data_IF_361873220687
#
_entry.id   IF_361873220687
#
_cell.length_a   1.000
_cell.length_b   1.000
_cell.length_c   1.000
_cell.angle_alpha   90.00
_cell.angle_beta   90.00
_cell.angle_gamma   90.00
#
_symmetry.space_group_name_H-M   'P 1'
#
loop_
_entity.id
_entity.type
_entity.pdbx_description
1 polymer ?
#
# COMPACT_ATOMS: atom_id res chain seq x y z
N UNK A 1 -2.88 -8.17 -9.72
CA UNK A 1 -3.18 -6.70 -10.20
C UNK A 1 -2.95 -5.59 -9.11
N UNK A 2 -2.27 -5.98 -7.88
CA UNK A 2 -2.42 -4.97 -6.45
C UNK A 2 -0.99 -3.93 -6.65
N UNK A 3 0.35 -4.76 -7.81
CA UNK A 3 1.54 -4.13 -8.07
C UNK A 3 0.82 -2.36 -8.36
N UNK A 4 0.08 -2.60 -9.10
CA UNK A 4 -0.61 -1.51 -10.03
C UNK A 4 -1.15 0.03 -9.02
N UNK A 5 -1.82 -0.68 -8.10
CA UNK A 5 -2.09 0.64 -7.11
C UNK A 5 -0.91 1.06 -6.15
N UNK A 6 0.44 0.40 -5.94
CA UNK A 6 1.42 0.43 -5.01
C UNK A 6 2.18 1.39 -6.04
N UNK A 7 2.53 0.90 -7.51
CA UNK A 7 3.07 1.78 -8.11
C UNK A 7 2.74 3.50 -8.50
N UNK A 8 1.10 3.41 -8.62
CA UNK A 8 0.18 4.52 -8.97
C UNK A 8 0.72 5.64 -7.64
N UNK A 9 0.09 5.12 -6.67
CA UNK A 9 0.52 5.81 -5.19
C UNK A 9 1.71 6.27 -5.14
N UNK A 10 3.06 5.73 -5.60
CA UNK A 10 4.08 5.95 -5.24
C UNK A 10 4.69 7.33 -6.51
N UNK A 11 4.15 7.41 -7.70
CA UNK A 11 3.92 8.22 -8.65
C UNK A 11 3.25 9.86 -8.18
N UNK A 12 1.81 9.39 -7.40
CA UNK A 12 1.34 10.40 -6.68
C UNK A 12 2.16 11.04 -5.96
N UNK A 13 2.71 10.41 -4.81
CA UNK A 13 3.69 10.52 -3.42
C UNK A 13 5.21 11.61 -4.06
N UNK A 14 5.82 11.07 -5.53
CA UNK A 14 6.75 11.79 -5.77
C UNK A 14 6.30 13.10 -6.33
N UNK A 15 5.20 13.33 -7.10
CA UNK A 15 4.60 14.63 -7.85
C UNK A 15 4.12 15.63 -6.42
N UNK A 16 3.52 15.13 -5.29
CA UNK A 16 3.58 15.61 -4.03
C UNK A 16 4.54 16.61 -3.82
N UNK A 17 5.72 15.22 -3.64
CA UNK A 17 6.73 15.86 -2.58
C UNK A 17 7.79 16.56 -3.36
N UNK A 18 7.68 16.72 -5.34
CA UNK A 18 8.76 17.43 -5.98
C UNK A 18 7.83 18.94 -5.55
N UNK A 19 6.51 18.76 -6.06
CA UNK A 19 5.39 20.26 -5.73
C UNK A 19 5.62 20.89 -4.76
N UNK A 20 5.95 20.36 -3.34
CA UNK A 20 6.49 20.90 -2.22
C UNK A 20 7.51 21.59 -2.31
N UNK A 21 8.78 20.86 -2.86
CA UNK A 21 10.04 21.42 -2.65
C UNK A 21 10.03 22.94 -4.30
N UNK A 22 9.06 23.02 -5.27
CA UNK A 22 9.22 23.78 -5.51
C UNK A 22 8.32 24.75 -4.76
N UNK A 23 7.35 24.61 -4.36
CA UNK A 23 6.98 25.52 -3.45
C UNK A 23 7.51 26.26 -2.42
N UNK A 24 9.12 25.70 -2.72
CA UNK A 24 9.65 26.31 -1.08
C UNK A 24 9.68 25.42 0.41
N UNK A 25 9.21 24.61 0.47
CA UNK A 25 8.72 24.03 2.10
C UNK A 25 9.63 23.48 1.96
N UNK A 26 10.26 22.50 3.16
CA UNK A 26 11.34 22.42 4.17
C UNK A 26 11.74 20.68 3.22
N UNK A 27 12.63 20.20 3.01
CA UNK A 27 12.84 18.97 2.51
C UNK A 27 12.20 17.58 3.28
N UNK A 28 11.81 17.71 4.82
CA UNK A 28 12.06 17.10 5.84
C UNK A 28 9.80 16.60 5.65
N UNK A 29 9.00 17.95 5.08
CA UNK A 29 8.08 17.96 4.40
C UNK A 29 7.89 17.43 3.21
N UNK A 30 8.63 17.73 1.87
CA UNK A 30 8.64 16.82 1.36
C UNK A 30 8.71 15.06 1.30
N UNK A 31 9.47 14.72 2.12
CA UNK A 31 9.77 13.48 2.09
C UNK A 31 8.55 12.63 2.95
N UNK A 32 7.82 13.64 3.90
CA UNK A 32 6.58 13.09 4.83
C UNK A 32 5.33 13.02 3.69
N UNK A 33 5.53 14.22 2.87
CA UNK A 33 4.24 13.38 1.93
C UNK A 33 4.55 12.58 1.05
N UNK A 34 5.83 11.94 0.51
CA UNK A 34 5.99 10.82 -0.21
C UNK A 34 6.10 9.75 0.45
N UNK A 35 6.36 9.51 1.76
CA UNK A 35 6.35 8.16 2.79
C UNK A 35 4.83 8.12 3.40
N UNK A 36 4.23 9.15 3.67
CA UNK A 36 2.98 8.83 3.74
C UNK A 36 1.94 8.43 2.71
N UNK A 37 1.60 9.14 1.54
CA UNK A 37 1.25 8.52 0.17
C UNK A 37 1.74 7.14 -0.24
N UNK A 38 3.27 6.85 -0.15
CA UNK A 38 3.40 5.76 -0.28
C UNK A 38 3.30 4.61 0.46
N UNK A 39 2.88 4.72 1.71
CA UNK A 39 2.33 4.32 2.84
C UNK A 39 0.82 3.76 2.75
N UNK A 40 0.25 4.99 2.52
CA UNK A 40 -1.12 5.04 2.21
C UNK A 40 -1.53 4.00 0.85
N UNK A 41 -1.01 3.91 -0.06
CA UNK A 41 -0.94 3.05 -1.25
C UNK A 41 -0.48 1.12 -1.09
N UNK A 42 0.79 1.54 -0.28
CA UNK A 42 0.31 0.14 0.37
C UNK A 42 -0.14 -0.84 0.97
N UNK A 43 -0.98 0.27 1.97
CA UNK A 43 -2.34 -0.34 2.84
C UNK A 43 -3.42 -0.43 1.60
N UNK A 44 -3.74 0.72 1.25
CA UNK A 44 -4.85 -0.02 0.22
C UNK A 44 -4.48 -0.71 -0.77
N UNK A 45 -3.21 -1.25 -1.01
CA UNK A 45 -3.01 -2.88 -2.04
C UNK A 45 -3.01 -3.68 -1.70
N UNK A 46 -3.01 -3.53 0.35
CA UNK A 46 -3.47 -5.02 1.10
C UNK A 46 -4.22 -5.24 0.93
N UNK A 47 -5.61 -4.33 1.51
CA UNK A 47 -7.11 -4.30 1.37
C UNK A 47 -7.27 -4.78 0.57
N UNK A 48 -7.14 -3.78 -1.33
CA UNK A 48 -7.61 -4.19 -2.03
C UNK A 48 -7.36 -5.93 -2.28
N UNK A 49 -6.26 -6.58 -1.61
CA UNK A 49 -5.86 -7.93 -2.04
C UNK A 49 -6.72 -8.98 -1.06
N UNK A 50 -6.99 -8.26 -0.16
CA UNK A 50 -7.75 -9.31 0.75
C UNK A 50 -9.29 -8.86 0.28
N UNK A 51 -10.01 -7.99 -0.18
CA UNK A 51 -11.54 -7.38 -0.72
C UNK A 51 -11.09 -8.77 -2.18
N UNK A 52 -10.25 -8.84 -3.04
CA UNK A 52 -10.25 -9.63 -4.01
C UNK A 52 -10.31 -11.35 -3.77
N UNK A 53 -9.17 -11.45 -2.80
CA UNK A 53 -9.43 -12.84 -1.55
C UNK A 53 -10.71 -13.17 -1.17
N UNK A 54 -11.21 -12.41 -0.20
CA UNK A 54 -12.29 -12.81 0.02
C UNK A 54 -13.71 -12.69 -0.82
N UNK A 55 -13.64 -11.74 -1.18
CA UNK A 55 -15.08 -12.40 -2.98
C UNK A 55 -14.52 -13.36 -3.61
N UNK A 56 -13.67 -13.93 -3.58
CA UNK A 56 -12.86 -15.57 -4.48
C UNK A 56 -13.55 -16.27 -3.85
N UNK A 57 -13.28 -16.15 -2.59
CA UNK A 57 -13.07 -17.62 -1.80
C UNK A 57 -14.55 -17.81 -0.93
N UNK A 58 -15.00 -16.40 -0.74
CA UNK A 58 -16.56 -16.35 0.06
C UNK A 58 -16.01 -16.59 1.20
N UNK A 59 -14.91 -16.55 2.00
CA UNK A 59 -14.53 -16.34 2.87
C UNK A 59 -14.07 -14.98 3.73
N UNK A 60 -14.31 -14.54 4.56
CA UNK A 60 -14.18 -13.24 5.57
C UNK A 60 -12.92 -13.03 5.96
N UNK A 61 -12.48 -14.48 6.15
CA UNK A 61 -10.96 -14.56 6.73
C UNK A 61 -9.58 -14.81 5.55
N UNK A 62 -9.87 -14.68 4.34
CA UNK A 62 -9.17 -14.57 2.97
C UNK A 62 -8.01 -13.57 3.20
N UNK A 63 -8.13 -12.30 4.31
CA UNK A 63 -7.53 -11.70 4.37
C UNK A 63 -5.70 -11.84 5.26
N UNK A 64 -6.23 -13.25 5.25
CA UNK A 64 -5.19 -13.77 6.56
C UNK A 64 -4.24 -15.10 6.08
N UNK A 65 -5.42 -15.50 5.13
CA UNK A 65 -4.72 -17.11 4.76
C UNK A 65 -2.55 -17.04 4.05
N UNK A 66 -2.34 -16.03 3.49
CA UNK A 66 -0.34 -15.73 3.33
C UNK A 66 0.11 -15.85 4.69
N UNK A 67 -0.62 -15.30 6.28
CA UNK A 67 0.32 -15.52 6.96
C UNK A 67 -0.23 -16.84 7.63
N UNK A 68 -1.38 -17.05 7.85
CA UNK A 68 -1.90 -18.35 8.81
C UNK A 68 -1.18 -19.93 7.94
N UNK A 69 -1.06 -19.86 6.86
CA UNK A 69 -0.76 -21.35 6.08
C UNK A 69 0.86 -21.59 6.10
N UNK A 70 1.26 -21.04 6.75
CA UNK A 70 2.63 -20.40 7.05
C UNK A 70 3.06 -21.48 8.36
N UNK A 71 2.12 -20.78 9.27
CA UNK A 71 2.18 -21.28 10.61
C UNK A 71 1.72 -22.70 10.94
N UNK A 72 0.76 -23.67 9.90
CA UNK A 72 0.30 -24.35 9.96
C UNK A 72 1.11 -25.62 9.84
N UNK A 73 1.92 -25.75 9.08
CA UNK A 73 2.86 -26.15 8.28
C UNK A 73 4.54 -26.95 9.02
N UNK A 74 4.42 -26.21 9.78
CA UNK A 74 5.41 -26.30 10.58
C UNK A 74 5.33 -27.11 11.97
N UNK A 75 4.16 -27.71 12.21
CA UNK A 75 3.34 -28.42 13.69
C UNK A 75 3.38 -29.63 13.06
#
# INVERSE_FOLDING_TARGET
MNIVIVIFGMILGAAGAITALVQGYSFWTALALYSGIGCAAAILGLMATCAFWALHSGDEDACYGPMGEQGLRDH
#
